data_IF_844342488257
#
_entry.id   IF_844342488257
#
_cell.length_a   1.000
_cell.length_b   1.000
_cell.length_c   1.000
_cell.angle_alpha   90.00
_cell.angle_beta   90.00
_cell.angle_gamma   90.00
#
_symmetry.space_group_name_H-M   'P 1'
#
loop_
_entity.id
_entity.type
_entity.pdbx_description
1 polymer ?
#
# COMPACT_ATOMS: atom_id res chain seq x y z
N UNK A 1 -21.24 -15.14 19.59
CA UNK A 1 -20.36 -16.09 18.66
C UNK A 1 -19.37 -15.31 18.40
N UNK A 2 -18.50 -16.38 18.49
CA UNK A 2 -17.19 -16.23 18.23
C UNK A 2 -16.35 -15.70 16.71
N UNK A 3 -16.23 -14.67 16.85
CA UNK A 3 -16.11 -14.52 15.17
C UNK A 3 -14.65 -14.99 14.65
N UNK A 4 -14.58 -16.28 13.87
CA UNK A 4 -13.56 -16.43 13.09
C UNK A 4 -13.69 -16.03 11.51
N UNK A 5 -12.34 -16.04 11.47
CA UNK A 5 -12.06 -15.45 10.07
C UNK A 5 -10.54 -15.86 9.39
N UNK A 6 -10.91 -16.63 7.68
CA UNK A 6 -9.62 -16.70 7.23
C UNK A 6 -9.12 -15.55 6.44
N UNK A 7 -7.75 -15.04 6.51
CA UNK A 7 -7.25 -14.16 6.09
C UNK A 7 -6.19 -14.45 5.07
N UNK A 8 -6.79 -14.89 3.84
CA UNK A 8 -5.43 -15.40 2.79
C UNK A 8 -4.11 -13.53 2.13
N UNK A 9 -3.35 -13.55 2.68
CA UNK A 9 -2.12 -12.76 2.53
C UNK A 9 -0.66 -13.32 1.07
N UNK A 10 -0.71 -12.23 0.31
CA UNK A 10 -0.52 -12.72 -1.16
C UNK A 10 1.24 -12.80 -0.53
N UNK A 11 1.63 -12.40 0.46
CA UNK A 11 2.85 -12.52 1.06
C UNK A 11 2.77 -12.59 2.73
N UNK A 12 3.86 -13.58 3.30
CA UNK A 12 4.12 -12.58 4.49
C UNK A 12 3.77 -11.60 4.98
N UNK A 13 2.99 -10.69 6.22
CA UNK A 13 2.90 -9.68 6.26
C UNK A 13 3.86 -9.05 6.74
N UNK A 14 4.45 -9.48 7.51
CA UNK A 14 5.93 -8.69 8.49
C UNK A 14 7.43 -9.54 8.09
N UNK A 15 8.59 -8.78 8.06
CA UNK A 15 8.43 -7.06 8.82
C UNK A 15 7.50 -6.28 7.62
N UNK A 16 6.74 -5.21 8.10
CA UNK A 16 5.25 -4.34 7.58
C UNK A 16 6.73 -3.31 6.36
N UNK A 17 7.09 -3.55 5.84
CA UNK A 17 8.39 -2.49 4.71
C UNK A 17 7.97 -2.32 3.33
N UNK A 18 6.92 -3.02 3.05
CA UNK A 18 5.79 -2.28 1.60
C UNK A 18 4.42 -2.03 1.92
N UNK A 19 3.84 -1.34 0.88
CA UNK A 19 3.00 -0.49 1.40
C UNK A 19 1.73 -1.72 1.84
N UNK A 20 1.76 -2.30 0.95
CA UNK A 20 0.59 -3.68 0.75
C UNK A 20 0.84 -4.57 2.59
N UNK A 21 1.77 -4.88 2.79
CA UNK A 21 1.87 -5.58 3.97
C UNK A 21 1.96 -4.87 4.99
N UNK A 22 2.35 -3.65 5.01
CA UNK A 22 1.90 -3.03 5.62
C UNK A 22 0.40 -2.63 6.48
N UNK A 23 -0.64 -2.24 5.14
CA UNK A 23 -2.11 -2.65 5.82
C UNK A 23 -2.46 -3.84 6.15
N UNK A 24 -1.72 -4.92 5.47
CA UNK A 24 -2.14 -6.29 6.15
C UNK A 24 -1.64 -6.94 7.20
N UNK A 25 -0.70 -6.25 7.70
CA UNK A 25 -0.26 -6.38 9.22
C UNK A 25 -0.59 -5.79 10.09
N UNK A 26 -1.50 -4.69 10.42
CA UNK A 26 -1.92 -3.70 10.79
C UNK A 26 -3.80 -3.93 10.87
N UNK A 27 -4.32 -4.06 10.17
CA UNK A 27 -4.96 -5.06 10.05
C UNK A 27 -5.49 -5.93 11.03
N UNK A 28 -4.49 -7.01 10.49
CA UNK A 28 -4.51 -7.96 11.30
C UNK A 28 -4.69 -7.88 12.90
N UNK A 29 -4.06 -6.63 13.14
CA UNK A 29 -3.86 -6.65 14.57
C UNK A 29 -5.04 -5.80 15.15
N UNK A 30 -5.63 -4.84 14.06
CA UNK A 30 -6.83 -3.93 14.66
C UNK A 30 -8.49 -5.16 14.79
N UNK A 31 -8.24 -6.06 13.81
CA UNK A 31 -9.17 -7.30 13.58
C UNK A 31 -9.25 -8.19 15.23
N UNK A 32 -8.10 -8.44 15.41
CA UNK A 32 -8.10 -9.52 17.10
C UNK A 32 -8.03 -8.73 17.90
N UNK A 33 -8.01 -7.19 17.78
CA UNK A 33 -8.15 -5.87 19.00
C UNK A 33 -9.63 -6.38 19.08
N UNK A 34 -10.59 -6.68 17.86
CA UNK A 34 -11.91 -6.28 17.99
C UNK A 34 -12.80 -7.79 18.46
N UNK A 35 -11.55 -9.02 18.76
CA UNK A 35 -11.81 -10.05 19.24
C UNK A 35 -12.38 -10.96 18.26
N UNK A 36 -11.50 -10.93 17.09
CA UNK A 36 -11.78 -11.97 15.65
C UNK A 36 -10.25 -13.20 16.05
N UNK A 37 -10.87 -14.22 15.85
CA UNK A 37 -10.03 -14.94 16.12
C UNK A 37 -9.68 -15.29 14.11
N UNK A 38 -8.38 -15.62 13.95
CA UNK A 38 -8.13 -15.27 12.61
C UNK A 38 -7.02 -16.79 12.58
N UNK A 39 -7.35 -17.15 11.01
CA UNK A 39 -6.61 -18.76 10.53
C UNK A 39 -6.30 -17.37 9.39
N UNK A 40 -4.53 -17.22 9.73
CA UNK A 40 -3.81 -16.68 8.43
C UNK A 40 -3.19 -17.37 7.77
N UNK A 41 -3.20 -17.09 5.96
CA UNK A 41 -2.66 -17.86 4.88
C UNK A 41 -1.51 -17.03 4.13
N UNK A 42 -0.64 -17.45 4.15
CA UNK A 42 0.44 -16.73 3.43
C UNK A 42 1.15 -17.43 2.71
N UNK A 43 1.40 -16.89 1.44
CA UNK A 43 2.23 -17.23 0.04
C UNK A 43 3.67 -16.78 0.39
N UNK A 44 4.41 -17.65 0.04
CA UNK A 44 5.97 -17.82 0.72
C UNK A 44 6.56 -17.45 -0.81
N UNK A 45 7.67 -16.20 -1.36
CA UNK A 45 8.08 -16.13 -1.94
C UNK A 45 9.95 -16.08 -1.44
N UNK A 46 10.14 -15.04 -0.83
CA UNK A 46 11.77 -15.05 -0.30
C UNK A 46 11.49 -14.31 1.02
N UNK A 47 10.56 -14.80 1.57
CA UNK A 47 10.52 -14.11 3.41
C UNK A 47 10.30 -15.44 4.10
N UNK A 48 10.64 -15.58 5.12
CA UNK A 48 10.60 -15.96 6.59
C UNK A 48 9.71 -16.27 7.23
N UNK A 49 9.11 -17.79 7.50
CA UNK A 49 8.26 -17.63 8.81
C UNK A 49 8.34 -16.04 10.04
N UNK A 50 7.57 -15.89 10.76
CA UNK A 50 7.61 -15.16 11.87
C UNK A 50 6.66 -15.56 12.94
N UNK A 51 7.37 -14.97 13.90
CA UNK A 51 6.54 -16.05 15.16
C UNK A 51 5.80 -14.85 16.06
N UNK A 52 5.85 -13.72 15.84
CA UNK A 52 5.07 -12.81 15.90
C UNK A 52 3.85 -12.56 15.74
N UNK A 53 3.67 -13.14 14.35
CA UNK A 53 2.15 -13.35 14.06
C UNK A 53 1.29 -14.41 15.00
N UNK A 54 1.90 -15.48 15.63
CA UNK A 54 1.18 -16.25 16.50
C UNK A 54 0.60 -15.48 17.46
N UNK A 55 1.53 -14.36 17.91
CA UNK A 55 0.57 -13.33 18.74
C UNK A 55 -0.86 -13.08 18.51
N UNK A 56 -1.09 -12.69 17.21
CA UNK A 56 -2.32 -12.41 16.70
C UNK A 56 -3.12 -12.99 16.09
N UNK A 57 -2.67 -14.75 15.33
CA UNK A 57 -3.47 -15.51 14.62
C UNK A 57 -3.43 -16.70 15.57
N UNK A 58 -4.74 -17.31 15.66
CA UNK A 58 -4.87 -18.67 16.06
C UNK A 58 -4.28 -19.54 15.51
N UNK A 59 -3.79 -19.80 14.07
CA UNK A 59 -2.76 -20.58 12.84
C UNK A 59 -2.20 -19.53 12.34
N UNK A 60 -0.96 -19.97 11.46
CA UNK A 60 -0.44 -19.48 10.63
C UNK A 60 -0.22 -20.55 9.17
N UNK A 61 -0.63 -20.68 8.19
CA UNK A 61 0.09 -21.88 7.61
C UNK A 61 0.43 -21.15 5.98
N UNK A 62 1.83 -21.33 5.51
CA UNK A 62 2.56 -21.18 4.52
C UNK A 62 1.92 -22.07 3.15
N UNK A 63 2.17 -20.96 2.05
CA UNK A 63 2.72 -22.39 0.56
C UNK A 63 2.94 -21.15 -0.27
N UNK A 64 3.74 -22.30 -0.90
CA UNK A 64 4.71 -21.80 -1.95
C UNK A 64 4.34 -21.02 -2.98
N UNK A 65 4.83 -20.51 -3.41
CA UNK A 65 4.56 -19.36 -4.83
C UNK A 65 4.85 -19.83 -6.00
N UNK A 66 4.04 -20.58 -6.87
CA UNK A 66 4.11 -21.05 -7.97
C UNK A 66 4.68 -20.47 -9.20
N UNK A 67 6.22 -20.42 -9.30
CA UNK A 67 6.94 -19.21 -10.16
C UNK A 67 7.13 -20.10 -11.29
N UNK A 68 7.87 -19.07 -12.41
CA UNK A 68 8.06 -19.70 -13.71
C UNK A 68 6.79 -20.12 -14.55
N UNK A 69 7.44 -21.06 -15.22
CA UNK A 69 6.86 -21.82 -16.15
C UNK A 69 5.02 -22.56 -15.39
N UNK A 70 5.29 -22.99 -14.31
CA UNK A 70 4.57 -23.36 -13.53
C UNK A 70 2.89 -22.53 -12.62
N UNK A 71 3.49 -21.45 -13.21
CA UNK A 71 2.25 -20.27 -12.60
C UNK A 71 1.72 -19.49 -13.87
N UNK A 72 2.13 -19.89 -15.02
CA UNK A 72 1.44 -19.74 -16.54
C UNK A 72 0.49 -20.29 -16.69
N UNK A 73 -0.56 -19.36 -17.08
CA UNK A 73 -1.84 -19.88 -17.31
C UNK A 73 -2.77 -18.55 -18.06
N UNK A 74 -3.30 -20.14 -19.66
CA UNK A 74 -4.00 -18.71 -20.67
C UNK A 74 -5.22 -18.09 -20.14
N UNK A 75 -6.31 -18.82 -18.71
CA UNK A 75 -7.33 -18.31 -18.44
C UNK A 75 -7.20 -17.63 -17.41
N UNK A 76 -5.97 -17.37 -16.55
CA UNK A 76 -5.68 -16.85 -15.02
C UNK A 76 -4.87 -15.91 -14.71
N UNK A 77 -5.06 -14.97 -14.82
CA UNK A 77 -3.45 -13.94 -14.72
C UNK A 77 -2.42 -14.47 -13.52
N UNK A 78 -1.46 -14.29 -14.27
CA UNK A 78 0.17 -14.46 -13.64
C UNK A 78 -0.16 -14.48 -12.15
N UNK A 79 -0.27 -13.59 -11.59
CA UNK A 79 -0.31 -13.32 -10.23
C UNK A 79 -1.77 -14.04 -9.30
N UNK A 80 -2.63 -14.65 -10.14
CA UNK A 80 -3.63 -15.72 -9.82
C UNK A 80 -3.15 -16.71 -9.67
N UNK A 81 -3.10 -17.15 -10.36
CA UNK A 81 -2.54 -18.53 -11.29
C UNK A 81 -1.30 -19.34 -10.29
N UNK A 82 -0.01 -18.11 -9.91
CA UNK A 82 0.96 -18.30 -9.18
C UNK A 82 0.65 -18.47 -7.56
N UNK A 83 -0.58 -18.47 -7.29
CA UNK A 83 -0.98 -18.22 -5.88
C UNK A 83 -2.16 -18.90 -5.67
N UNK A 84 -2.65 -20.25 -7.00
CA UNK A 84 -2.98 -21.43 -6.51
C UNK A 84 -2.22 -22.03 -5.74
N UNK A 85 -3.20 -22.84 -4.50
CA UNK A 85 -2.67 -24.26 -3.68
C UNK A 85 -3.88 -24.70 -3.28
N UNK A 86 -3.88 -26.26 -3.49
CA UNK A 86 -4.34 -27.33 -3.25
C UNK A 86 -4.60 -27.80 -1.60
N UNK A 87 -3.59 -27.48 -0.79
CA UNK A 87 -3.63 -27.51 0.32
C UNK A 87 -4.16 -26.43 0.96
N UNK A 88 -4.39 -25.11 0.23
CA UNK A 88 -5.36 -23.89 0.84
C UNK A 88 -6.65 -23.95 0.83
N UNK A 89 -6.93 -24.86 -0.24
CA UNK A 89 -8.21 -24.74 -0.54
C UNK A 89 -8.74 -26.02 0.47
N UNK A 90 -7.95 -26.81 0.50
CA UNK A 90 -8.26 -28.39 1.31
C UNK A 90 -9.05 -27.83 3.18
N UNK A 91 -7.81 -26.57 3.35
CA UNK A 91 -8.13 -26.19 4.92
C UNK A 91 -9.01 -25.80 5.01
N UNK A 92 -9.27 -24.65 3.65
CA UNK A 92 -10.38 -23.34 3.96
C UNK A 92 -11.64 -24.19 4.03
N UNK A 93 -12.20 -25.51 3.11
CA UNK A 93 -13.02 -26.21 3.23
C UNK A 93 -13.38 -26.93 4.40
N UNK A 94 -12.79 -27.24 5.47
CA UNK A 94 -12.39 -27.99 6.71
C UNK A 94 -13.93 -27.32 7.58
N UNK A 95 -13.77 -26.02 7.20
CA UNK A 95 -15.23 -25.00 7.62
C UNK A 95 -15.91 -24.19 7.38
N UNK A 96 -16.74 -23.27 7.71
CA UNK A 96 -17.40 -22.22 6.75
C UNK A 96 -17.16 -20.73 7.09
N UNK A 97 -16.64 -20.92 7.51
CA UNK A 97 -16.04 -19.16 8.43
C UNK A 97 -15.58 -17.78 7.07
N UNK A 98 -15.46 -17.03 7.19
CA UNK A 98 -15.86 -15.78 6.16
C UNK A 98 -14.19 -15.37 5.44
N UNK A 99 -13.96 -15.39 4.03
CA UNK A 99 -12.56 -15.32 3.96
C UNK A 99 -12.48 -14.36 3.08
N UNK A 100 -11.26 -13.45 4.03
CA UNK A 100 -11.00 -11.85 3.78
C UNK A 100 -9.61 -12.57 2.74
N UNK A 101 -9.47 -11.85 1.54
CA UNK A 101 -8.59 -12.26 0.64
C UNK A 101 -7.77 -10.97 0.35
N UNK A 102 -6.43 -10.71 0.24
CA UNK A 102 -5.70 -9.70 0.40
C UNK A 102 -5.40 -9.33 -0.94
N UNK A 103 -5.26 -8.31 -1.53
CA UNK A 103 -5.53 -8.15 -3.35
C UNK A 103 -6.40 -9.16 -3.92
N UNK A 104 -6.48 -8.74 -5.57
CA UNK A 104 -6.47 -9.87 -6.96
C UNK A 104 -5.39 -11.01 -6.56
N UNK A 105 -4.91 -11.37 -6.45
CA UNK A 105 -3.10 -12.21 -6.07
C UNK A 105 -4.15 -13.64 -5.44
N UNK A 106 -4.64 -13.22 -4.28
CA UNK A 106 -5.38 -13.97 -3.46
C UNK A 106 -7.05 -14.58 -3.67
N UNK A 107 -7.48 -13.97 -4.94
CA UNK A 107 -9.10 -14.17 -5.37
C UNK A 107 -9.15 -14.89 -6.29
N UNK A 108 -8.42 -16.33 -6.20
CA UNK A 108 -8.90 -17.73 -7.06
C UNK A 108 -9.77 -18.20 -6.39
N UNK A 109 -10.20 -18.32 -4.99
CA UNK A 109 -11.02 -19.09 -4.23
C UNK A 109 -12.88 -18.33 -4.69
N UNK A 110 -12.30 -17.22 -5.56
CA UNK A 110 -13.86 -16.20 -6.29
C UNK A 110 -14.55 -17.64 -7.57
N UNK A 111 -13.48 -18.06 -7.82
CA UNK A 111 -13.66 -18.86 -8.94
C UNK A 111 -13.50 -20.16 -9.16
N UNK A 112 -13.16 -20.86 -7.78
CA UNK A 112 -13.34 -22.21 -7.24
C UNK A 112 -15.23 -22.33 -6.57
N UNK A 113 -15.82 -23.23 -7.61
CA UNK A 113 -17.48 -23.43 -7.02
C UNK A 113 -17.27 -23.71 -5.79
N UNK A 114 -16.31 -24.47 -5.06
CA UNK A 114 -16.71 -25.25 -3.64
C UNK A 114 -16.95 -23.91 -2.63
N UNK A 115 -16.16 -22.78 -2.99
CA UNK A 115 -16.68 -21.53 -2.37
C UNK A 115 -17.78 -21.06 -2.42
N UNK A 116 -18.49 -21.19 -3.58
CA UNK A 116 -19.89 -19.91 -3.80
C UNK A 116 -20.66 -19.75 -2.74
N UNK A 117 -21.19 -20.63 -1.57
CA UNK A 117 -21.91 -20.52 -0.79
C UNK A 117 -21.32 -19.38 0.69
N UNK A 118 -19.85 -19.29 0.34
CA UNK A 118 -19.11 -18.51 1.58
C UNK A 118 -19.12 -17.13 1.29
N UNK A 119 -19.01 -16.97 2.36
CA UNK A 119 -18.63 -15.20 2.56
C UNK A 119 -17.30 -14.90 1.82
N UNK A 120 -17.51 -13.97 1.74
CA UNK A 120 -15.88 -13.87 0.17
C UNK A 120 -15.87 -12.23 0.47
N UNK A 121 -14.69 -11.51 0.51
CA UNK A 121 -14.31 -10.63 0.97
C UNK A 121 -12.94 -10.46 0.29
N UNK A 122 -12.65 -9.20 -0.89
CA UNK A 122 -11.86 -8.92 -1.36
C UNK A 122 -10.99 -7.46 -0.87
N UNK A 123 -9.82 -7.42 -0.47
CA UNK A 123 -9.21 -6.37 -0.09
C UNK A 123 -8.36 -5.99 -1.75
N UNK A 124 -8.74 -4.65 -1.97
CA UNK A 124 -8.10 -3.99 -3.19
C UNK A 124 -7.10 -3.03 -3.02
N UNK A 125 -5.66 -3.31 -2.78
CA UNK A 125 -4.79 -2.72 -2.25
C UNK A 125 -4.22 -1.64 -3.50
N UNK A 126 -4.62 -2.00 -5.07
CA UNK A 126 -4.74 -1.40 -6.34
C UNK A 126 -5.75 -1.87 -6.98
N UNK A 127 -6.05 -0.92 -7.95
CA UNK A 127 -6.72 -1.11 -9.10
C UNK A 127 -6.06 -2.11 -10.24
N UNK A 128 -5.87 -3.58 -10.09
CA UNK A 128 -3.99 -3.81 -10.98
C UNK A 128 -4.24 -4.35 -12.17
N UNK A 129 -5.16 -4.19 -12.91
CA UNK A 129 -5.12 -4.41 -14.50
C UNK A 129 -4.60 -2.59 -14.69
N UNK A 130 -4.65 -1.35 -14.07
CA UNK A 130 -4.66 -0.32 -14.67
C UNK A 130 -2.72 -0.25 -14.15
N UNK A 131 -2.30 -0.64 -12.84
CA UNK A 131 -1.10 -1.03 -12.01
C UNK A 131 -0.51 -1.40 -13.07
N UNK A 132 -0.78 -2.77 -13.76
CA UNK A 132 0.32 -3.52 -15.11
C UNK A 132 0.01 -2.79 -16.00
N UNK A 133 -0.89 -1.38 -16.77
CA UNK A 133 -0.73 -0.82 -17.46
C UNK A 133 0.28 0.29 -17.24
N UNK A 134 0.54 0.90 -16.01
CA UNK A 134 1.27 1.90 -15.42
C UNK A 134 2.67 1.28 -15.54
N UNK A 135 2.88 -0.20 -15.57
CA UNK A 135 4.12 -0.55 -15.42
C UNK A 135 4.59 -1.05 -16.62
N UNK A 136 3.77 -1.00 -17.54
CA UNK A 136 3.62 -1.56 -18.97
C UNK A 136 4.32 0.04 -19.47
N UNK A 137 3.52 1.31 -19.23
CA UNK A 137 4.18 2.68 -20.00
C UNK A 137 5.35 3.15 -19.27
N UNK A 138 5.78 2.32 -17.93
CA UNK A 138 7.17 2.77 -17.41
C UNK A 138 8.59 2.02 -17.95
N UNK A 139 8.37 0.89 -18.02
CA UNK A 139 9.20 0.07 -18.38
C UNK A 139 9.54 0.69 -20.29
N UNK A 140 10.83 0.11 -19.94
CA UNK A 140 12.36 0.54 -21.31
C UNK A 140 12.11 -1.11 -21.52
N UNK A 141 12.11 -2.03 -20.95
CA UNK A 141 12.68 -3.21 -21.58
C UNK A 141 11.33 -4.21 -21.99
N UNK A 142 11.59 -4.46 -23.21
CA UNK A 142 10.50 -4.73 -24.40
C UNK A 142 9.64 -6.09 -23.78
N UNK A 143 10.35 -6.68 -23.70
CA UNK A 143 10.40 -8.54 -22.69
C UNK A 143 8.62 -8.25 -21.70
N UNK A 144 9.47 -7.64 -20.63
CA UNK A 144 8.51 -6.64 -19.44
C UNK A 144 7.70 -6.21 -19.93
N UNK A 145 7.76 -5.43 -20.80
CA UNK A 145 6.72 -4.46 -21.46
C UNK A 145 5.36 -5.60 -21.88
N UNK A 146 5.89 -6.46 -22.65
CA UNK A 146 4.83 -7.21 -23.18
C UNK A 146 3.80 -8.10 -22.11
N UNK A 147 5.23 -8.80 -21.12
CA UNK A 147 4.34 -9.57 -20.18
C UNK A 147 3.69 -8.16 -19.15
N UNK A 148 3.83 -7.16 -19.09
CA UNK A 148 2.85 -6.29 -18.54
C UNK A 148 1.10 -5.60 -19.22
N UNK A 149 1.67 -5.78 -20.85
CA UNK A 149 0.40 -5.22 -21.71
C UNK A 149 -0.46 -6.85 -21.32
N UNK A 150 0.33 -8.14 -21.62
CA UNK A 150 -0.80 -8.99 -21.43
C UNK A 150 -1.01 -9.40 -20.29
N UNK A 151 -0.56 -9.14 -18.89
CA UNK A 151 -1.22 -9.05 -17.64
C UNK A 151 -2.32 -8.18 -17.23
N UNK A 152 -1.81 -6.72 -17.44
CA UNK A 152 -3.32 -5.94 -18.12
C UNK A 152 -4.80 -6.22 -18.80
N UNK A 153 -4.73 -7.06 -19.55
CA UNK A 153 -5.65 -7.31 -20.38
C UNK A 153 -6.34 -8.55 -19.73
N UNK A 154 -5.64 -9.88 -19.25
CA UNK A 154 -5.72 -10.41 -18.78
C UNK A 154 -6.47 -10.53 -17.27
N UNK A 155 -5.65 -9.36 -16.00
CA UNK A 155 -6.58 -9.02 -15.06
C UNK A 155 -7.96 -7.95 -15.55
N UNK A 156 -8.09 -7.15 -16.09
CA UNK A 156 -9.13 -6.28 -16.38
C UNK A 156 -9.93 -7.40 -17.02
N UNK A 157 -10.11 -8.65 -17.70
CA UNK A 157 -11.12 -9.71 -17.84
C UNK A 157 -11.27 -10.55 -16.66
N UNK A 158 -10.52 -10.65 -15.72
CA UNK A 158 -10.74 -11.37 -14.39
C UNK A 158 -11.24 -10.65 -13.55
N UNK A 159 -10.70 -9.57 -13.14
CA UNK A 159 -11.56 -8.49 -12.11
C UNK A 159 -13.34 -7.99 -12.54
N UNK A 160 -13.19 -8.23 -13.83
CA UNK A 160 -14.80 -8.17 -14.75
C UNK A 160 -15.67 -9.31 -13.98
N UNK A 161 -15.03 -10.24 -14.36
CA UNK A 161 -15.71 -11.86 -13.66
C UNK A 161 -16.20 -11.73 -12.46
N UNK A 162 -14.80 -11.53 -11.53
CA UNK A 162 -15.31 -11.57 -10.15
C UNK A 162 -15.90 -10.89 -9.66
N UNK A 163 -16.01 -9.40 -10.12
CA UNK A 163 -16.52 -7.89 -9.44
C UNK A 163 -17.91 -8.65 -8.77
N UNK A 164 -19.17 -9.57 -9.14
CA UNK A 164 -20.07 -9.86 -8.62
C UNK A 164 -20.21 -11.02 -7.87
N UNK A 165 -18.76 -11.37 -7.23
CA UNK A 165 -18.68 -12.73 -6.45
C UNK A 165 -18.51 -12.81 -5.41
N UNK A 166 -17.53 -11.59 -4.34
CA UNK A 166 -17.61 -10.90 -3.20
C UNK A 166 -18.34 -9.65 -3.28
N UNK A 167 -17.70 -9.17 -1.65
CA UNK A 167 -17.65 -7.69 -1.17
C UNK A 167 -16.16 -7.25 -1.58
N UNK A 168 -16.00 -5.86 -2.10
CA UNK A 168 -14.89 -5.54 -2.52
C UNK A 168 -14.51 -3.96 -1.20
N UNK A 169 -13.31 -4.17 -0.80
CA UNK A 169 -12.85 -2.74 -0.05
C UNK A 169 -11.48 -2.40 -0.86
N UNK A 170 -11.68 -0.94 -1.09
CA UNK A 170 -10.90 -0.20 -1.58
C UNK A 170 -9.97 0.13 -0.54
N UNK A 171 -8.59 0.79 -0.62
CA UNK A 171 -8.20 1.56 0.40
C UNK A 171 -8.43 3.20 -0.22
N UNK A 172 -8.95 3.18 -1.36
CA UNK A 172 -9.26 5.43 -1.73
C UNK A 172 -10.30 5.26 -1.91
N UNK A 173 -11.31 6.17 -1.94
CA UNK A 173 -12.55 6.43 -2.55
C UNK A 173 -12.66 6.75 -4.02
N UNK A 174 -11.36 6.84 -4.64
CA UNK A 174 -11.44 7.36 -5.92
C UNK A 174 -11.12 5.88 -6.68
N UNK A 175 -9.86 4.48 -6.12
CA UNK A 175 -10.10 3.63 -6.33
C UNK A 175 -11.81 2.75 -6.39
N UNK A 176 -12.56 2.52 -5.36
CA UNK A 176 -13.58 2.32 -5.06
C UNK A 176 -14.68 3.23 -6.52
N UNK A 177 -14.75 4.02 -6.51
CA UNK A 177 -15.12 4.74 -7.81
C UNK A 177 -15.26 4.02 -9.01
N UNK A 178 -13.29 3.88 -9.33
CA UNK A 178 -13.14 3.81 -10.62
C UNK A 178 -13.68 2.01 -10.75
N UNK A 179 -12.92 0.91 -9.62
CA UNK A 179 -13.70 -0.24 -10.17
C UNK A 179 -14.92 -0.37 -9.74
N UNK A 180 -15.93 0.32 -9.53
CA UNK A 180 -17.17 0.05 -9.61
C UNK A 180 -17.35 0.40 -11.04
N UNK A 181 -17.28 1.58 -11.74
CA UNK A 181 -17.22 2.21 -12.92
C UNK A 181 -16.91 0.71 -14.17
N UNK A 182 -15.50 0.75 -13.84
CA UNK A 182 -14.85 -0.30 -15.11
C UNK A 182 -15.93 -1.34 -14.65
N UNK A 183 -16.23 -2.29 -13.48
CA UNK A 183 -15.99 -3.19 -13.74
C UNK A 183 -17.59 -3.76 -13.36
N UNK A 184 -18.45 -2.52 -13.16
CA UNK A 184 -20.02 -2.54 -12.73
C UNK A 184 -19.76 -3.74 -11.75
N UNK A 185 -19.01 -3.20 -10.56
CA UNK A 185 -18.82 -4.10 -9.07
C UNK A 185 -20.01 -3.07 -7.49
N UNK A 186 -21.16 -3.66 -8.13
CA UNK A 186 -22.26 -2.78 -6.89
C UNK A 186 -21.42 -3.21 -5.59
N UNK A 187 -20.93 -4.14 -5.46
CA UNK A 187 -20.65 -3.91 -3.92
C UNK A 187 -19.37 -3.75 -3.56
N UNK A 188 -18.66 -2.62 -3.84
CA UNK A 188 -17.57 -2.09 -3.76
C UNK A 188 -17.67 -1.18 -2.86
N UNK A 189 -16.89 -1.05 -1.78
CA UNK A 189 -16.81 -0.11 -0.53
C UNK A 189 -15.46 1.06 -0.28
N UNK A 190 -15.39 1.41 -0.20
CA UNK A 190 -14.31 2.21 0.56
C UNK A 190 -13.93 2.22 2.07
N UNK A 191 -12.40 1.47 2.10
CA UNK A 191 -12.24 0.71 3.55
C UNK A 191 -11.08 1.45 3.84
N UNK A 192 -10.84 2.37 4.88
CA UNK A 192 -9.36 2.96 4.79
C UNK A 192 -8.40 2.78 5.12
N UNK A 193 -6.98 2.59 4.74
CA UNK A 193 -5.68 2.14 4.99
C UNK A 193 -5.54 2.08 6.94
N UNK A 194 -5.41 0.90 7.38
CA UNK A 194 -4.85 0.79 8.72
C UNK A 194 -3.56 0.90 8.92
N UNK A 195 -3.25 1.68 9.94
CA UNK A 195 -1.50 2.07 9.87
C UNK A 195 -1.65 1.68 11.85
N UNK A 196 0.11 1.89 11.86
CA UNK A 196 0.31 1.77 13.33
C UNK A 196 -0.80 2.01 14.93
N UNK A 197 -1.29 1.44 15.13
CA UNK A 197 -1.85 1.81 16.09
C UNK A 197 -1.39 2.66 17.32
N UNK A 198 -0.28 3.01 17.44
CA UNK A 198 0.21 3.87 18.18
C UNK A 198 0.92 5.04 17.73
N UNK A 199 0.42 5.01 16.36
CA UNK A 199 0.44 6.06 15.29
C UNK A 199 -0.38 7.49 15.89
N UNK A 200 0.26 8.64 16.83
CA UNK A 200 0.00 9.86 17.07
C UNK A 200 0.90 10.97 16.55
N UNK A 201 0.08 12.09 15.89
CA UNK A 201 0.61 13.31 15.79
C UNK A 201 1.64 13.68 16.70
N UNK A 202 3.27 13.71 16.76
CA UNK A 202 4.19 13.90 17.41
C UNK A 202 5.46 14.37 17.09
N UNK A 203 4.91 15.59 15.51
CA UNK A 203 5.96 16.34 15.03
C UNK A 203 6.63 17.31 15.96
N UNK A 204 7.49 17.60 16.08
CA UNK A 204 7.60 18.74 16.53
C UNK A 204 7.93 20.24 16.23
N UNK A 205 7.82 21.10 17.27
CA UNK A 205 7.47 22.56 17.05
C UNK A 205 8.94 23.17 16.54
N UNK A 206 8.77 23.96 16.26
CA UNK A 206 10.09 25.35 15.68
C UNK A 206 10.73 24.65 14.44
N UNK A 207 11.92 24.80 14.34
CA UNK A 207 12.96 24.21 13.11
C UNK A 207 13.92 22.81 13.33
N UNK A 208 14.11 21.86 11.81
CA UNK A 208 14.69 21.17 11.65
C UNK A 208 15.89 22.29 10.95
N UNK A 209 17.15 21.04 10.39
CA UNK A 209 18.44 21.50 9.93
C UNK A 209 18.24 20.80 8.11
N UNK A 210 17.54 20.14 8.40
CA UNK A 210 17.49 19.26 6.13
C UNK A 210 15.97 18.88 5.81
N UNK A 211 16.29 18.82 4.53
CA UNK A 211 15.49 18.38 3.85
C UNK A 211 15.07 16.99 3.31
N UNK A 212 14.32 15.91 3.55
CA UNK A 212 14.28 14.89 3.61
C UNK A 212 13.90 14.37 2.35
N UNK A 213 14.14 13.26 1.53
CA UNK A 213 13.34 12.35 0.69
C UNK A 213 14.05 11.19 1.41
N UNK A 214 13.02 10.21 1.67
CA UNK A 214 12.83 8.39 1.66
C UNK A 214 11.79 7.56 1.46
N UNK A 215 12.53 6.59 1.01
CA UNK A 215 11.37 5.67 0.54
C UNK A 215 12.76 3.92 -0.11
N UNK A 216 11.88 3.36 -0.49
CA UNK A 216 12.77 1.86 -0.78
C UNK A 216 13.49 2.27 -2.26
N UNK A 217 14.55 2.55 -1.97
CA UNK A 217 15.11 3.21 -3.43
C UNK A 217 15.14 1.87 -4.17
N UNK A 218 14.97 0.41 -4.17
CA UNK A 218 14.89 -0.66 -4.97
C UNK A 218 13.91 -0.81 -6.15
N UNK A 219 12.93 0.37 -5.10
CA UNK A 219 11.84 0.46 -6.45
C UNK A 219 11.92 1.63 -7.40
N UNK A 220 11.92 1.65 -8.97
CA UNK A 220 12.24 2.52 -10.03
C UNK A 220 11.31 3.52 -9.64
N UNK A 221 10.24 4.08 -9.28
CA UNK A 221 9.56 5.14 -9.25
C UNK A 221 10.06 5.99 -7.87
N UNK A 222 10.73 5.18 -6.85
CA UNK A 222 11.28 5.98 -5.37
C UNK A 222 12.67 6.89 -5.83
N UNK A 223 13.29 5.72 -6.96
CA UNK A 223 14.62 6.19 -7.34
C UNK A 223 14.40 6.97 -8.03
N UNK A 224 13.68 6.98 -9.14
CA UNK A 224 13.59 8.39 -10.01
C UNK A 224 13.37 9.51 -9.64
N UNK A 225 12.47 9.76 -8.38
CA UNK A 225 11.94 10.54 -7.75
C UNK A 225 13.60 11.35 -6.97
N UNK A 226 14.17 10.12 -6.30
CA UNK A 226 15.90 10.61 -5.77
C UNK A 226 16.48 11.42 -6.25
N UNK A 227 16.78 10.72 -8.00
CA UNK A 227 17.53 11.26 -9.21
C UNK A 227 16.88 12.85 -9.72
N UNK A 228 15.50 12.86 -9.69
CA UNK A 228 14.85 14.09 -10.28
C UNK A 228 15.11 15.27 -8.85
N UNK A 229 14.81 14.90 -7.78
CA UNK A 229 14.92 16.08 -6.63
C UNK A 229 16.68 16.68 -6.85
N UNK A 230 17.61 15.72 -6.54
CA UNK A 230 19.39 15.59 -7.09
C UNK A 230 19.38 16.71 -8.21
N UNK A 231 18.92 16.28 -9.36
CA UNK A 231 19.24 16.83 -10.60
C UNK A 231 18.45 18.38 -10.93
N UNK A 232 16.86 18.55 -10.74
CA UNK A 232 16.37 19.25 -10.99
C UNK A 232 15.76 20.15 -10.06
N UNK A 233 15.79 19.56 -8.88
CA UNK A 233 15.62 20.50 -7.29
C UNK A 233 16.90 21.35 -6.55
N UNK A 234 17.33 20.00 -6.46
CA UNK A 234 18.72 20.47 -5.23
C UNK A 234 20.22 20.89 -5.94
N UNK A 235 19.91 20.61 -7.34
CA UNK A 235 21.44 21.40 -8.28
C UNK A 235 21.22 22.68 -8.43
N UNK A 236 20.21 22.93 -8.12
CA UNK A 236 19.94 24.50 -8.06
C UNK A 236 19.61 25.47 -6.89
N UNK A 237 19.85 24.67 -6.11
CA UNK A 237 19.47 25.31 -4.43
C UNK A 237 20.43 24.60 -3.71
N UNK A 238 21.11 26.20 -2.73
CA UNK A 238 21.91 25.44 -1.60
C UNK A 238 21.41 25.00 -0.29
N UNK A 239 20.29 24.13 -0.12
CA UNK A 239 19.64 23.60 1.18
C UNK A 239 20.11 22.28 1.45
N UNK A 240 20.46 22.03 2.32
CA UNK A 240 20.48 20.77 3.21
C UNK A 240 19.84 19.95 2.49
N UNK A 241 20.36 18.40 2.03
CA UNK A 241 18.80 17.55 1.75
C UNK A 241 19.62 15.77 2.20
N UNK A 242 18.89 15.27 2.62
CA UNK A 242 18.97 13.97 2.84
C UNK A 242 18.64 12.71 2.42
N UNK A 243 19.08 11.93 1.34
CA UNK A 243 18.23 11.10 0.95
C UNK A 243 18.15 9.85 1.60
N UNK A 244 17.27 9.15 2.68
CA UNK A 244 17.35 7.89 3.01
C UNK A 244 16.71 6.61 2.48
N UNK A 245 17.20 5.69 2.71
CA UNK A 245 16.32 4.59 1.99
C UNK A 245 16.78 3.09 1.67
N UNK A 246 16.09 2.10 1.10
CA UNK A 246 16.66 0.87 1.22
C UNK A 246 17.10 0.44 -0.26
N UNK A 247 18.35 -0.17 -0.45
CA UNK A 247 18.98 -0.40 -1.63
C UNK A 247 19.21 0.87 -2.51
N UNK A 248 19.79 2.11 -2.34
CA UNK A 248 20.04 2.74 -3.52
C UNK A 248 21.08 2.05 -5.17
N UNK A 249 20.83 2.46 -5.88
CA UNK A 249 21.99 2.03 -6.83
C UNK A 249 22.89 2.94 -6.55
N UNK A 250 24.15 2.20 -7.46
CA UNK A 250 25.31 2.70 -7.51
C UNK A 250 25.77 4.32 -7.94
N UNK A 251 24.71 4.24 -9.12
CA UNK A 251 24.34 5.78 -9.74
C UNK A 251 23.88 6.93 -9.10
N UNK A 252 22.87 6.57 -7.96
CA UNK A 252 22.23 7.19 -6.84
C UNK A 252 23.43 8.12 -6.13
N UNK A 253 23.94 6.91 -5.24
CA UNK A 253 25.32 6.97 -4.57
C UNK A 253 25.79 7.54 -4.91
N UNK A 254 26.62 7.68 -5.98
CA UNK A 254 27.62 8.89 -6.89
C UNK A 254 26.76 10.39 -7.24
N UNK A 255 25.81 10.20 -7.39
CA UNK A 255 25.29 11.52 -7.51
C UNK A 255 24.86 11.99 -6.02
N UNK A 256 24.05 11.68 -5.24
CA UNK A 256 24.72 12.16 -3.88
C UNK A 256 25.63 13.11 -3.47
N UNK A 257 26.88 12.40 -3.50
CA UNK A 257 28.13 12.72 -3.33
C UNK A 257 28.77 13.85 -4.41
N UNK A 258 27.68 14.35 -5.34
CA UNK A 258 29.04 15.58 -5.93
C UNK A 258 28.64 16.85 -5.54
N UNK A 259 27.34 16.59 -4.60
CA UNK A 259 26.53 18.10 -4.24
C UNK A 259 27.23 17.92 -2.41
N UNK A 260 28.10 19.40 -2.27
CA UNK A 260 28.26 19.15 -0.51
C UNK A 260 27.09 19.34 0.09
N UNK A 261 25.75 19.86 0.10
CA UNK A 261 25.14 20.56 1.02
C UNK A 261 23.66 18.56 0.75
N UNK A 262 24.25 17.60 0.02
CA UNK A 262 23.67 16.49 -0.22
C UNK A 262 24.49 15.12 0.61
N UNK A 263 23.13 14.49 1.09
CA UNK A 263 23.62 13.20 1.76
C UNK A 263 22.84 12.17 1.61
N UNK A 264 23.21 10.64 1.63
CA UNK A 264 22.88 9.75 1.26
C UNK A 264 22.90 8.60 2.31
N UNK A 265 22.09 8.04 2.92
CA UNK A 265 22.23 7.12 4.14
C UNK A 265 21.37 5.87 3.52
N UNK A 266 21.89 4.76 3.24
CA UNK A 266 21.34 3.67 2.65
C UNK A 266 20.94 2.55 3.62
N UNK A 267 20.13 2.19 3.85
CA UNK A 267 19.97 0.90 4.39
C UNK A 267 19.47 1.27 5.77
N UNK A 268 18.67 2.35 6.03
CA UNK A 268 18.86 2.63 7.53
C UNK A 268 18.07 1.98 8.31
N UNK A 269 18.04 1.85 9.50
CA UNK A 269 16.83 1.04 10.42
C UNK A 269 15.95 1.50 10.78
N UNK A 270 14.91 1.47 11.03
CA UNK A 270 13.44 1.80 11.64
C UNK A 270 13.60 2.86 12.50
N UNK A 271 14.30 2.64 13.49
CA UNK A 271 15.13 3.71 14.42
C UNK A 271 15.88 4.84 13.79
N UNK A 272 16.37 5.15 12.66
CA UNK A 272 17.73 6.06 12.54
C UNK A 272 16.70 6.80 11.31
N UNK A 273 15.71 5.53 10.28
CA UNK A 273 14.70 6.26 9.65
C UNK A 273 13.89 7.09 9.98
N UNK A 274 13.06 6.62 11.98
CA UNK A 274 12.28 8.10 12.36
C UNK A 274 13.03 9.04 13.11
N UNK A 275 14.39 8.68 13.41
CA UNK A 275 15.07 10.11 13.21
C UNK A 275 15.30 10.98 12.82
N UNK A 276 15.44 10.49 11.62
CA UNK A 276 15.89 11.33 10.05
C UNK A 276 14.25 12.19 10.19
N UNK A 277 13.29 11.16 10.10
CA UNK A 277 11.98 11.88 9.63
C UNK A 277 11.72 12.81 10.72
N UNK A 278 11.77 12.79 12.19
CA UNK A 278 11.57 13.91 13.16
C UNK A 278 12.36 14.80 13.23
N UNK A 279 13.31 14.98 12.40
CA UNK A 279 14.74 15.80 12.70
C UNK A 279 14.31 16.76 11.55
N UNK A 280 14.13 16.43 10.21
CA UNK A 280 14.11 17.17 9.35
C UNK A 280 13.09 18.23 9.09
N UNK A 281 13.57 19.33 8.47
CA UNK A 281 12.58 20.43 8.42
C UNK A 281 11.87 20.64 7.42
N UNK A 282 12.03 19.61 6.24
CA UNK A 282 11.29 19.72 5.47
C UNK A 282 11.24 18.19 4.37
N UNK A 283 10.08 17.99 4.50
CA UNK A 283 9.78 16.50 3.68
C UNK A 283 9.58 16.55 2.29
N UNK A 284 10.30 16.22 1.26
CA UNK A 284 10.31 17.15 -0.19
C UNK A 284 9.84 15.59 -0.64
N UNK A 285 8.69 15.45 -0.80
CA UNK A 285 8.20 13.88 -1.36
C UNK A 285 7.47 13.94 -2.75
N UNK A 286 8.24 14.45 -4.14
CA UNK A 286 7.47 13.56 -5.34
C UNK A 286 7.19 12.58 -5.33
N UNK A 287 6.16 12.46 -6.03
CA UNK A 287 5.68 10.94 -6.87
C UNK A 287 5.52 11.00 -8.42
N UNK A 288 5.92 9.99 -9.11
CA UNK A 288 5.63 9.73 -10.38
C UNK A 288 4.43 8.29 -10.92
N UNK A 289 3.80 7.75 -9.81
CA UNK A 289 2.67 7.05 -10.26
C UNK A 289 1.51 7.83 -9.18
N UNK A 290 0.37 7.17 -9.94
CA UNK A 290 -0.53 7.74 -9.78
C UNK A 290 -1.30 7.12 -8.81
N UNK A 291 -1.30 5.56 -8.52
CA UNK A 291 -2.00 4.54 -7.83
C UNK A 291 -1.48 4.72 -6.30
N UNK A 292 -2.80 4.07 -5.56
CA UNK A 292 -2.47 3.70 -4.38
C UNK A 292 -2.40 5.01 -3.21
N UNK A 293 -2.48 4.89 -1.59
CA UNK A 293 -1.66 5.53 -0.90
C UNK A 293 -0.17 5.53 -0.53
N UNK A 294 0.29 6.40 -0.18
CA UNK A 294 1.82 6.63 -0.34
C UNK A 294 2.16 6.23 1.41
N UNK A 295 2.85 5.40 2.06
CA UNK A 295 2.94 5.39 3.21
C UNK A 295 3.80 6.35 3.80
N UNK A 296 5.08 6.97 2.96
CA UNK A 296 6.04 7.44 3.54
C UNK A 296 5.48 9.11 3.51
N UNK A 297 4.33 9.28 2.66
CA UNK A 297 3.50 10.42 3.23
C UNK A 297 2.78 10.62 4.60
N UNK A 298 1.94 9.59 4.76
CA UNK A 298 1.05 8.99 6.37
C UNK A 298 2.45 9.47 7.24
N UNK A 299 3.59 8.36 6.71
CA UNK A 299 4.62 8.74 8.31
C UNK A 299 5.51 9.74 8.49
N UNK A 300 5.79 10.73 7.32
CA UNK A 300 5.99 11.89 7.63
C UNK A 300 5.10 13.23 8.44
N UNK A 301 3.68 12.91 7.43
CA UNK A 301 2.46 13.63 8.22
C UNK A 301 2.21 13.32 9.70
N UNK A 302 2.30 12.12 9.93
CA UNK A 302 2.03 11.83 11.80
C UNK A 302 3.89 12.56 12.58
N UNK A 303 5.20 12.41 12.16
CA UNK A 303 6.03 12.20 13.07
C UNK A 303 7.24 13.84 12.50
N UNK A 304 6.72 13.88 10.78
CA UNK A 304 7.47 15.19 10.53
C UNK A 304 7.53 16.27 10.73
N UNK A 305 7.59 17.80 10.27
CA UNK A 305 7.40 18.82 9.82
C UNK A 305 7.13 19.10 8.53
N UNK A 306 7.48 20.26 7.81
CA UNK A 306 6.59 20.34 6.63
C UNK A 306 6.98 19.66 6.31
N UNK A 307 5.37 19.21 4.86
CA UNK A 307 5.71 18.34 4.10
C UNK A 307 5.49 18.90 2.46
N UNK A 308 6.55 18.44 1.23
CA UNK A 308 5.79 19.25 -0.07
C UNK A 308 6.08 18.13 -0.64
N UNK A 309 4.63 18.39 -1.61
CA UNK A 309 4.52 17.08 -2.31
C UNK A 309 3.90 17.34 -3.49
N UNK A 310 4.17 16.44 -4.97
CA UNK A 310 2.96 16.80 -5.82
C UNK A 310 1.65 16.34 -5.87
N UNK A 311 0.86 16.13 -6.97
CA UNK A 311 -0.32 15.99 -7.00
C UNK A 311 -0.69 14.44 -6.69
N UNK A 312 0.55 13.70 -7.33
CA UNK A 312 0.40 12.31 -7.39
C UNK A 312 0.61 12.15 -6.51
N UNK A 313 1.56 12.42 -5.20
CA UNK A 313 1.84 11.65 -3.97
C UNK A 313 0.69 11.84 -3.09
N UNK A 314 -0.16 13.15 -3.14
CA UNK A 314 -1.03 12.34 -2.17
C UNK A 314 -2.90 11.89 -3.05
N UNK A 315 -2.92 12.31 -3.85
CA UNK A 315 -3.76 11.63 -4.91
C UNK A 315 -4.78 10.71 -4.01
N UNK A 316 -5.91 10.20 -3.54
CA UNK A 316 -6.56 9.46 -2.68
C UNK A 316 -6.06 9.33 -1.27
N UNK A 317 -5.27 10.29 -1.15
CA UNK A 317 -5.12 10.41 0.81
C UNK A 317 -5.73 10.92 1.54
N UNK A 318 -6.61 12.61 0.97
CA UNK A 318 -6.81 13.42 2.07
C UNK A 318 -6.10 14.19 2.75
N UNK A 319 -4.69 13.71 2.55
CA UNK A 319 -3.80 14.55 2.67
C UNK A 319 -3.34 16.01 2.11
N UNK A 320 -4.06 16.15 1.52
CA UNK A 320 -3.41 17.99 0.28
C UNK A 320 -3.77 18.71 1.76
N UNK A 321 -4.94 19.16 2.58
CA UNK A 321 -5.04 20.16 3.24
C UNK A 321 -3.81 20.50 4.06
N UNK A 322 -2.75 19.36 4.68
CA UNK A 322 -1.87 19.67 5.67
C UNK A 322 -0.21 19.53 4.98
N UNK A 323 -0.62 19.54 3.72
CA UNK A 323 0.68 19.35 2.76
C UNK A 323 0.98 20.67 1.76
N UNK A 324 1.61 21.44 1.46
CA UNK A 324 2.41 22.13 0.59
C UNK A 324 2.20 21.41 -1.01
N UNK A 325 1.84 21.83 -1.64
CA UNK A 325 1.84 21.38 -3.40
C UNK A 325 2.91 21.76 -4.24
N UNK A 326 3.31 20.90 -4.86
CA UNK A 326 4.18 21.60 -5.94
C UNK A 326 4.36 20.52 -7.04
N UNK A 327 4.30 21.16 -8.29
CA UNK A 327 4.27 20.26 -9.00
C UNK A 327 5.33 20.44 -10.09
N UNK A 328 5.63 21.03 -10.60
CA UNK A 328 7.12 21.18 -11.13
C UNK A 328 8.41 21.63 -10.10
N UNK A 329 9.72 21.46 -11.08
CA UNK A 329 10.86 21.32 -9.87
C UNK A 329 11.16 22.87 -9.44
N UNK A 330 10.21 23.90 -10.13
CA UNK A 330 10.14 25.87 -10.37
C UNK A 330 9.36 25.70 -8.67
N UNK A 331 8.63 25.33 -8.91
CA UNK A 331 7.65 24.97 -7.38
C UNK A 331 8.35 24.39 -6.19
N UNK A 332 8.77 23.24 -6.48
CA UNK A 332 9.42 22.57 -5.17
C UNK A 332 10.96 23.73 -4.61
N UNK A 333 11.70 24.13 -5.80
CA UNK A 333 12.75 24.93 -5.41
C UNK A 333 12.17 26.22 -4.13
N UNK A 334 11.14 26.77 -5.17
CA UNK A 334 10.26 27.72 -3.62
C UNK A 334 9.90 27.44 -2.64
N UNK A 335 9.20 26.36 -2.70
CA UNK A 335 8.74 26.04 -1.62
C UNK A 335 9.58 25.39 -0.95
N UNK A 336 11.10 24.88 -1.05
CA UNK A 336 12.34 24.61 0.04
C UNK A 336 12.43 25.57 0.53
N UNK A 337 13.24 26.75 -0.24
CA UNK A 337 13.41 27.92 0.15
C UNK A 337 12.64 28.64 1.27
N UNK A 338 11.53 28.81 1.05
CA UNK A 338 10.75 29.30 2.08
C UNK A 338 10.48 28.15 3.48
N UNK A 339 10.42 27.04 3.01
CA UNK A 339 9.71 25.73 4.33
C UNK A 339 11.10 25.96 5.18
N UNK A 340 12.14 25.88 4.68
CA UNK A 340 13.53 25.70 5.25
C UNK A 340 13.83 26.21 6.30
N UNK A 341 13.07 27.76 6.25
CA UNK A 341 13.15 28.75 7.15
C UNK A 341 12.13 29.37 7.85
N UNK A 342 11.09 28.56 7.56
CA UNK A 342 9.58 28.61 8.44
C UNK A 342 9.53 27.47 9.34
N UNK A 343 9.24 28.13 11.05
CA UNK A 343 9.24 27.26 11.74
C UNK A 343 7.75 26.59 11.99
N UNK A 344 7.92 24.94 12.26
CA UNK A 344 6.89 24.52 12.49
C UNK A 344 6.08 24.55 13.16
N UNK A 345 4.59 25.13 12.92
CA UNK A 345 3.66 25.60 14.29
C UNK A 345 2.82 24.52 15.28
N UNK A 346 2.02 24.95 16.49
CA UNK A 346 1.47 24.31 16.95
C UNK A 346 0.22 23.47 16.27
N UNK A 347 -0.38 25.10 15.33
CA UNK A 347 -1.49 24.87 15.05
C UNK A 347 -1.39 24.41 13.62
N UNK A 348 -0.44 24.17 12.75
CA UNK A 348 -0.28 23.04 11.72
C UNK A 348 -0.25 21.50 12.40
N UNK A 349 0.19 20.68 13.75
CA UNK A 349 -0.14 19.84 14.14
C UNK A 349 -1.21 19.53 15.21
N UNK A 350 -2.08 21.12 15.10
CA UNK A 350 -3.48 20.60 15.38
C UNK A 350 -4.40 20.32 14.45
N UNK A 351 -4.00 21.13 12.85
CA UNK A 351 -5.13 20.64 11.93
C UNK A 351 -4.73 19.54 11.44
N UNK A 352 -3.43 18.66 11.75
CA UNK A 352 -3.20 17.66 11.25
C UNK A 352 -3.66 16.37 12.06
N UNK A 353 -3.64 16.67 13.47
CA UNK A 353 -4.38 15.74 14.93
C UNK A 353 -5.95 15.80 14.16
N UNK A 354 -6.58 17.12 13.90
CA UNK A 354 -7.94 16.83 13.52
C UNK A 354 -8.11 15.88 12.12
N UNK A 355 -7.42 16.35 11.48
CA UNK A 355 -7.66 15.74 9.94
C UNK A 355 -7.29 14.16 10.01
N UNK A 356 -5.91 13.62 10.29
CA UNK A 356 -5.89 12.52 10.69
C UNK A 356 -6.56 11.77 11.29
N UNK A 357 -7.16 12.05 12.70
CA UNK A 357 -8.24 11.31 13.34
C UNK A 357 -9.54 10.77 12.38
N UNK A 358 -9.61 12.15 11.42
CA UNK A 358 -11.34 11.52 10.40
C UNK A 358 -10.90 10.75 9.66
N UNK A 359 -9.45 10.15 8.80
CA UNK A 359 -8.82 9.71 8.23
C UNK A 359 -8.52 8.32 8.38
N UNK A 360 -7.82 7.88 9.50
CA UNK A 360 -7.28 6.88 9.76
C UNK A 360 -7.52 6.45 11.42
N UNK A 361 -8.85 5.80 11.20
CA UNK A 361 -9.27 5.08 12.40
C UNK A 361 -9.04 2.99 12.01
N UNK A 362 -8.21 2.45 12.58
CA UNK A 362 -8.25 1.26 12.54
C UNK A 362 -9.58 0.81 13.56
N UNK A 363 -9.70 1.21 14.46
CA UNK A 363 -11.06 0.15 14.89
C UNK A 363 -12.57 0.45 13.95
N UNK A 364 -12.67 1.92 13.98
CA UNK A 364 -13.76 1.78 12.53
C UNK A 364 -13.53 1.37 11.61
N UNK A 365 -12.38 1.23 11.06
CA UNK A 365 -12.44 0.30 10.04
C UNK A 365 -12.27 -1.12 10.11
N UNK A 366 -11.89 -1.96 11.52
CA UNK A 366 -11.98 -2.78 11.72
C UNK A 366 -13.58 -3.61 12.18
N UNK A 367 -14.53 -2.17 12.35
CA UNK A 367 -15.74 -2.95 12.60
C UNK A 367 -16.43 -2.70 11.27
N UNK A 368 -15.88 -1.49 10.68
CA UNK A 368 -16.66 -1.43 9.29
C UNK A 368 -16.42 -3.01 8.83
N UNK A 369 -15.79 -3.45 8.55
CA UNK A 369 -14.50 -4.83 7.30
C UNK A 369 -15.30 -5.97 8.47
N UNK A 370 -15.67 -6.04 9.50
CA UNK A 370 -16.41 -7.33 10.50
C UNK A 370 -17.81 -7.18 9.99
N UNK A 371 -18.70 -5.85 9.60
CA UNK A 371 -19.82 -5.53 9.40
C UNK A 371 -19.60 -6.33 8.10
N UNK A 372 -19.47 -5.94 7.02
CA UNK A 372 -19.01 -6.89 5.68
C UNK A 372 -18.77 -7.64 5.75
N UNK A 373 -18.23 -8.64 6.76
CA UNK A 373 -17.81 -9.87 6.91
C UNK A 373 -18.98 -10.96 7.43
N UNK A 374 -19.85 -10.65 8.04
CA UNK A 374 -20.88 -10.88 8.77
C UNK A 374 -22.22 -10.44 8.25
N UNK A 375 -22.39 -9.37 8.35
CA UNK A 375 -23.77 -9.22 7.82
C UNK A 375 -24.52 -9.90 6.51
N UNK A 376 -25.55 -10.68 6.79
CA UNK A 376 -25.95 -11.69 6.03
C UNK A 376 -26.78 -10.74 5.06
N UNK A 377 -27.39 -9.88 4.96
CA UNK A 377 -27.81 -8.91 4.10
C UNK A 377 -27.46 -8.64 2.59
N UNK A 378 -25.80 -8.65 2.77
CA UNK A 378 -25.11 -7.91 1.61
C UNK A 378 -24.87 -9.61 0.80
N UNK A 379 -25.73 -10.68 0.94
CA UNK A 379 -25.00 -12.08 0.40
C UNK A 379 -25.69 -12.97 -0.48
N UNK A 380 -27.22 -12.03 -1.31
CA UNK A 380 -27.56 -12.46 -2.40
C UNK A 380 -26.69 -12.38 -3.50
N UNK A 381 -26.49 -13.31 -4.09
CA UNK A 381 -25.73 -13.72 -5.34
C UNK A 381 -26.69 -13.75 -6.20
N UNK A 382 -27.18 -12.97 -7.61
CA UNK A 382 -27.47 -13.85 -8.73
C UNK A 382 -27.11 -14.95 -9.05
N UNK A 383 -27.94 -16.07 -9.70
CA UNK A 383 -27.28 -17.19 -10.72
C UNK A 383 -26.69 -17.31 -11.89
N UNK A 384 -25.59 -17.94 -11.46
CA UNK A 384 -24.73 -17.61 -12.75
C UNK A 384 -25.15 -18.81 -13.99
N UNK A 385 -26.98 -18.44 -14.36
CA UNK A 385 -27.68 -18.83 -15.72
C UNK A 385 -27.87 -18.04 -17.02
N UNK A 386 -27.22 -16.60 -16.57
CA UNK A 386 -27.61 -15.89 -17.66
C UNK A 386 -26.35 -15.22 -17.80
N UNK A 387 -25.06 -15.51 -18.08
CA UNK A 387 -23.84 -14.67 -18.80
C UNK A 387 -23.06 -15.90 -19.49
#
# INVERSE_FOLDING_TARGET
MDKVLHIISYHIPYPANNGGLFDVWYKIQALQRQGVQIHLHCFEDNREPQDILHQYCASVNYYPRQTGHKGISTALPYIVASRKHEDLLQRLLQDNHPILMEGIHCSYPLVDERFRNRQRYVRLHNVEHQYYRDLAHATHNPLRKLYYIRESIMLKRYEKRIAGLAVFGSITGQDRDRFHQEMHADRVEHLPLFIPGDWTVNASTGMGSFCLYHGDLSVDANEKAAFWLLDQVFSKINCPLVIAGRDPSPRLLALAKTMQHTCLVANPGDRELQDLISKAQVHVLPAFTHTGIKIKLVNAVFHGRHCIVNKAMVSGSGLEPVCTLADTAASFRQAVKQLIDEPFTREAILARQQLTGQLFDNEKNAAQLISALYDQTKTHQPSISDV
#
